data_IF_473852862997
#
_entry.id   IF_473852862997
#
_cell.length_a   1.000
_cell.length_b   1.000
_cell.length_c   1.000
_cell.angle_alpha   90.00
_cell.angle_beta   90.00
_cell.angle_gamma   90.00
#
_symmetry.space_group_name_H-M   'P 1'
#
loop_
_entity.id
_entity.type
_entity.pdbx_description
1 polymer ?
#
# COMPACT_ATOMS: atom_id res chain seq x y z
N UNK A 1 7.77 1.74 -17.74
CA UNK A 1 7.34 1.76 -16.07
C UNK A 1 5.29 2.49 -15.81
N UNK A 2 4.95 1.84 -15.17
CA UNK A 2 3.61 2.28 -15.26
C UNK A 2 3.82 2.83 -13.52
N UNK A 3 3.25 4.10 -13.37
CA UNK A 3 2.81 4.49 -12.03
C UNK A 3 1.68 4.32 -11.92
N UNK A 4 1.42 3.22 -10.54
CA UNK A 4 0.50 2.73 -10.10
C UNK A 4 0.33 3.42 -8.26
N UNK A 5 -1.08 3.84 -8.03
CA UNK A 5 -1.39 3.73 -7.02
C UNK A 5 -1.98 3.36 -6.33
N UNK A 6 -1.71 2.68 -4.93
CA UNK A 6 -2.45 1.92 -4.30
C UNK A 6 -2.94 2.67 -3.12
N UNK A 7 -4.55 2.48 -2.36
CA UNK A 7 -4.17 2.73 -1.11
C UNK A 7 -3.79 1.13 -0.41
N UNK A 8 -3.78 0.95 0.79
CA UNK A 8 -3.34 -0.23 2.02
C UNK A 8 -3.70 -0.14 3.26
N UNK A 9 -4.17 -0.81 3.52
CA UNK A 9 -4.86 -1.41 5.13
C UNK A 9 -3.80 -1.57 5.80
N UNK A 10 -3.46 -0.76 7.31
CA UNK A 10 -2.19 -1.86 7.68
C UNK A 10 -3.07 -1.95 8.99
N UNK A 11 -3.03 -2.87 9.52
CA UNK A 11 -3.40 -3.33 11.05
C UNK A 11 -2.50 -3.24 12.31
N UNK A 12 -2.20 -2.22 12.71
CA UNK A 12 -1.16 -2.07 13.90
C UNK A 12 -1.99 -2.16 15.38
N UNK A 13 -1.14 -2.52 16.56
CA UNK A 13 -1.56 -3.22 17.64
C UNK A 13 -2.90 -2.10 18.29
N UNK A 14 -2.43 -0.51 17.93
CA UNK A 14 -3.66 0.75 18.81
C UNK A 14 -4.29 0.68 17.60
N UNK A 15 -4.33 0.18 16.63
CA UNK A 15 -6.07 0.42 15.56
C UNK A 15 -5.37 0.53 14.26
N UNK A 16 -6.08 0.70 13.25
CA UNK A 16 -6.29 0.70 12.07
C UNK A 16 -5.76 2.20 11.07
N UNK A 17 -4.14 1.72 10.30
CA UNK A 17 -3.99 3.43 9.34
C UNK A 17 -4.57 2.95 8.42
N UNK A 18 -4.37 3.66 7.07
CA UNK A 18 -4.52 3.72 5.51
C UNK A 18 -3.60 5.03 5.38
N UNK A 19 -2.81 3.84 3.84
CA UNK A 19 -1.72 4.79 3.78
C UNK A 19 -2.08 4.74 2.13
N UNK A 20 -2.02 5.52 1.50
CA UNK A 20 -1.63 6.20 0.09
C UNK A 20 -0.24 5.63 -0.71
N UNK A 21 -0.09 5.01 -1.33
CA UNK A 21 1.34 4.24 -1.49
C UNK A 21 1.46 4.64 -3.24
N UNK A 22 2.56 4.94 -3.51
CA UNK A 22 2.51 5.26 -5.35
C UNK A 22 3.88 3.94 -5.58
N UNK A 23 3.67 3.19 -6.69
CA UNK A 23 4.58 2.03 -7.04
C UNK A 23 4.83 2.19 -8.60
N UNK A 24 6.79 1.95 -8.71
CA UNK A 24 6.46 1.79 -10.57
C UNK A 24 6.24 0.31 -10.63
N UNK A 25 6.27 -0.77 -9.90
CA UNK A 25 6.45 -2.09 -9.88
C UNK A 25 5.23 -2.50 -9.25
N UNK A 26 4.21 -1.98 -9.52
CA UNK A 26 2.39 -2.53 -9.06
C UNK A 26 2.64 -3.02 -7.90
N UNK A 27 1.40 -3.99 -7.39
CA UNK A 27 0.97 -4.35 -6.50
C UNK A 27 3.03 -4.83 -5.19
N UNK A 28 3.07 -5.33 -5.93
CA UNK A 28 4.32 -6.02 -4.95
C UNK A 28 5.68 -4.73 -4.75
N UNK A 29 6.07 -4.14 -5.11
CA UNK A 29 6.62 -2.98 -5.01
C UNK A 29 5.69 -2.18 -3.90
N UNK A 30 4.62 -1.80 -4.07
CA UNK A 30 3.74 -0.93 -3.17
C UNK A 30 3.75 -2.02 -1.54
N UNK A 31 3.63 -2.98 -1.39
CA UNK A 31 4.15 -4.00 -0.79
C UNK A 31 5.41 -3.83 0.38
N UNK A 32 6.21 -3.85 -0.59
CA UNK A 32 8.07 -3.92 -0.31
C UNK A 32 7.94 -2.16 0.71
N UNK A 33 7.48 -0.89 0.14
CA UNK A 33 7.73 0.45 0.21
C UNK A 33 6.92 0.36 1.67
N UNK A 34 5.32 -0.28 1.71
CA UNK A 34 4.69 -0.21 3.14
C UNK A 34 5.43 -0.81 4.16
N UNK A 35 5.86 -2.05 4.02
CA UNK A 35 6.68 -3.00 4.75
C UNK A 35 7.90 -2.18 5.39
N UNK A 36 9.06 -1.78 4.49
CA UNK A 36 10.45 -0.52 4.76
C UNK A 36 9.65 0.55 5.52
N UNK A 37 8.71 1.35 4.96
CA UNK A 37 8.88 2.24 5.69
C UNK A 37 8.01 2.66 7.35
N UNK A 38 7.14 1.25 7.40
CA UNK A 38 5.82 1.34 8.51
C UNK A 38 6.74 0.32 9.70
N UNK A 39 7.86 -0.20 9.20
CA UNK A 39 8.89 -1.45 10.07
C UNK A 39 7.38 -2.28 10.30
N UNK A 40 6.63 -3.10 9.66
CA UNK A 40 5.49 -3.54 9.42
C UNK A 40 6.00 -5.25 8.71
N UNK A 41 5.47 -6.61 9.25
CA UNK A 41 5.33 -7.70 8.57
C UNK A 41 4.57 -7.36 7.17
N UNK A 42 4.20 -7.82 6.00
CA UNK A 42 3.35 -7.67 5.16
C UNK A 42 2.36 -8.05 5.73
N UNK A 43 1.75 -9.32 6.56
CA UNK A 43 0.57 -9.76 7.22
C UNK A 43 -0.32 -8.97 8.23
N UNK A 44 0.44 -7.71 8.03
CA UNK A 44 0.09 -6.55 8.86
C UNK A 44 -1.09 -6.02 7.76
N UNK A 45 -0.88 -6.19 6.85
CA UNK A 45 -0.96 -5.29 5.29
C UNK A 45 -2.88 -6.47 5.24
N UNK A 46 -3.79 -5.61 5.75
CA UNK A 46 -4.73 -6.35 5.68
C UNK A 46 -5.86 -6.51 4.41
N UNK A 47 -5.21 -4.98 3.43
CA UNK A 47 -5.98 -4.90 2.43
C UNK A 47 -5.61 -3.71 1.48
N UNK A 48 -5.03 -4.12 0.13
CA UNK A 48 -4.47 -3.38 -0.67
C UNK A 48 -5.28 -3.45 -2.02
N UNK A 49 -5.59 -1.96 -2.60
CA UNK A 49 -6.76 -1.77 -3.20
C UNK A 49 -6.00 -0.79 -4.48
N UNK A 50 -6.10 -1.32 -5.91
CA UNK A 50 -5.32 -0.27 -6.28
C UNK A 50 -6.09 0.88 -6.43
N UNK A 51 -5.58 2.17 -7.18
CA UNK A 51 -6.46 3.49 -7.02
C UNK A 51 -6.69 3.61 -8.74
N UNK A 52 -6.80 3.07 -9.54
CA UNK A 52 -7.21 3.75 -11.07
C UNK A 52 -7.47 5.28 -10.81
N UNK A 53 -6.35 6.05 -11.06
CA UNK A 53 -6.67 7.27 -11.50
C UNK A 53 -7.48 7.69 -12.56
N UNK A 54 -9.05 7.51 -12.70
CA UNK A 54 -9.50 7.56 -13.49
C UNK A 54 -9.92 9.05 -13.85
N UNK A 55 -9.23 9.71 -14.83
CA UNK A 55 -8.88 10.87 -14.89
C UNK A 55 -10.26 11.32 -15.78
N UNK A 56 -11.27 11.51 -15.68
CA UNK A 56 -12.48 11.67 -16.29
C UNK A 56 -12.93 13.40 -16.11
#
# INVERSE_FOLDING_TARGET
MKVETFIATIKHNNGTVNLKVVSLNGKQGAIQQITTVEDCPECAITEIVKIDNDTN
#
